data_IF_152863436031
#
_entry.id   IF_152863436031
#
_cell.length_a   1.000
_cell.length_b   1.000
_cell.length_c   1.000
_cell.angle_alpha   90.00
_cell.angle_beta   90.00
_cell.angle_gamma   90.00
#
_symmetry.space_group_name_H-M   'P 1'
#
loop_
_entity.id
_entity.type
_entity.pdbx_description
1 polymer ?
#
# COMPACT_ATOMS: atom_id res chain seq x y z
N UNK A 1 3.22 7.06 -28.82
CA UNK A 1 3.62 5.62 -27.78
C UNK A 1 2.59 5.62 -26.14
N UNK A 2 2.33 4.73 -26.14
CA UNK A 2 1.09 4.28 -24.82
C UNK A 2 2.49 3.54 -24.36
N UNK A 3 3.07 4.06 -23.64
CA UNK A 3 4.43 3.06 -22.67
C UNK A 3 3.26 2.42 -21.13
N UNK A 4 3.77 1.33 -21.22
CA UNK A 4 3.77 0.97 -20.22
C UNK A 4 3.59 1.13 -19.10
N UNK A 5 4.28 2.58 -18.25
CA UNK A 5 4.36 3.43 -17.68
C UNK A 5 3.02 4.58 -17.49
N UNK A 6 2.36 4.86 -18.84
CA UNK A 6 1.33 6.02 -18.69
C UNK A 6 0.08 4.83 -18.08
N UNK A 7 -0.63 3.79 -18.35
CA UNK A 7 -1.58 2.75 -17.74
C UNK A 7 -1.12 2.63 -16.83
N UNK A 8 0.13 2.36 -15.99
CA UNK A 8 0.42 2.27 -14.87
C UNK A 8 -0.53 3.61 -14.12
N UNK A 9 0.60 4.90 -14.14
CA UNK A 9 -0.02 6.04 -13.58
C UNK A 9 -1.74 6.11 -13.81
N UNK A 10 -2.21 6.28 -14.89
CA UNK A 10 -3.62 6.47 -14.86
C UNK A 10 -4.36 5.51 -13.65
N UNK A 11 -3.88 4.20 -14.07
CA UNK A 11 -4.30 3.24 -13.05
C UNK A 11 -4.17 3.38 -11.73
N UNK A 12 -3.31 4.03 -11.57
CA UNK A 12 -2.65 4.14 -9.23
C UNK A 12 -3.93 5.56 -9.21
N UNK A 13 -4.12 6.42 -10.22
CA UNK A 13 -4.48 7.80 -10.02
C UNK A 13 -6.43 6.90 -10.00
N UNK A 14 -6.71 6.06 -10.57
CA UNK A 14 -7.89 5.49 -10.77
C UNK A 14 -8.41 5.11 -9.65
N UNK A 15 -7.85 4.33 -9.12
CA UNK A 15 -7.11 2.75 -7.65
C UNK A 15 -7.32 3.53 -6.89
N UNK A 16 -6.70 4.77 -6.30
CA UNK A 16 -6.74 5.83 -5.41
C UNK A 16 -7.85 6.64 -4.76
N UNK A 17 -8.81 7.06 -6.04
CA UNK A 17 -10.01 7.42 -6.23
C UNK A 17 -11.33 6.40 -5.98
N UNK A 18 -10.41 5.11 -5.41
CA UNK A 18 -11.78 4.04 -5.44
C UNK A 18 -12.46 3.95 -6.49
N UNK A 19 -12.34 4.01 -7.87
CA UNK A 19 -13.45 3.80 -9.21
C UNK A 19 -13.73 2.67 -9.64
N UNK A 20 -14.73 2.49 -10.28
CA UNK A 20 -15.16 1.10 -10.02
C UNK A 20 -14.38 0.46 -11.31
N UNK A 21 -14.34 -0.65 -11.33
CA UNK A 21 -12.82 -1.73 -12.72
C UNK A 21 -13.54 -1.22 -13.57
N UNK A 22 -14.94 -1.18 -13.90
CA UNK A 22 -15.19 -0.95 -15.57
C UNK A 22 -14.79 0.23 -15.82
N UNK A 23 -15.41 1.34 -15.56
CA UNK A 23 -14.81 2.68 -15.61
C UNK A 23 -13.32 3.07 -15.66
N UNK A 24 -12.44 2.59 -14.64
CA UNK A 24 -11.39 2.71 -14.79
C UNK A 24 -10.77 2.01 -16.16
N UNK A 25 -10.91 0.51 -16.52
CA UNK A 25 -11.05 0.35 -17.91
C UNK A 25 -11.64 1.33 -19.19
N UNK A 26 -12.84 1.85 -18.90
CA UNK A 26 -12.86 3.07 -19.89
C UNK A 26 -12.20 3.82 -19.70
N UNK A 27 -11.54 4.82 -18.69
CA UNK A 27 -10.59 5.77 -18.39
C UNK A 27 -9.13 5.58 -18.77
N UNK A 28 -8.75 4.87 -18.80
CA UNK A 28 -7.58 4.07 -19.39
C UNK A 28 -7.56 4.01 -21.21
N UNK A 29 -8.67 3.42 -21.78
CA UNK A 29 -8.93 3.10 -22.67
C UNK A 29 -8.94 4.46 -23.81
N UNK A 30 -9.95 5.50 -22.90
CA UNK A 30 -9.94 6.45 -23.71
C UNK A 30 -8.91 7.93 -23.72
N UNK A 31 -8.04 7.70 -22.83
CA UNK A 31 -7.26 8.61 -22.36
C UNK A 31 -5.82 8.05 -23.48
N UNK A 32 -5.84 6.81 -23.57
CA UNK A 32 -4.83 6.09 -24.54
C UNK A 32 -5.23 6.00 -25.85
N UNK A 33 -6.37 5.89 -26.46
CA UNK A 33 -7.32 6.06 -27.65
C UNK A 33 -7.21 4.71 -28.36
N UNK A 34 -6.68 3.72 -27.56
CA UNK A 34 -6.97 2.39 -27.54
C UNK A 34 -7.28 1.54 -26.83
N UNK A 35 -8.24 0.49 -27.31
CA UNK A 35 -8.79 -0.60 -26.18
C UNK A 35 -7.37 -1.65 -25.61
N UNK A 36 -6.86 -0.86 -24.65
CA UNK A 36 -5.35 -1.96 -24.59
C UNK A 36 -5.97 -2.39 -23.35
N UNK A 37 -6.49 -2.19 -22.48
CA UNK A 37 -6.94 -2.99 -21.19
C UNK A 37 -8.77 -3.29 -21.43
N UNK A 38 -8.42 -4.45 -20.60
CA UNK A 38 -9.78 -5.08 -20.28
C UNK A 38 -10.37 -4.83 -18.99
N UNK A 39 -11.52 -4.41 -18.54
CA UNK A 39 -11.90 -5.16 -17.18
C UNK A 39 -11.59 -5.84 -16.21
N UNK A 40 -11.68 -7.20 -16.70
CA UNK A 40 -10.65 -8.11 -16.05
C UNK A 40 -9.48 -8.34 -15.94
N UNK A 41 -8.29 -7.29 -16.79
CA UNK A 41 -7.33 -7.01 -16.53
C UNK A 41 -6.64 -5.70 -14.90
N UNK A 42 -8.00 -4.60 -15.21
CA UNK A 42 -8.00 -3.87 -14.33
C UNK A 42 -8.32 -4.46 -12.99
N UNK A 43 -9.54 -5.48 -12.56
CA UNK A 43 -9.50 -6.46 -12.13
C UNK A 43 -8.59 -7.07 -10.99
N UNK A 44 -8.04 -7.56 -11.84
CA UNK A 44 -6.36 -8.49 -11.13
C UNK A 44 -5.43 -7.31 -10.64
N UNK A 45 -5.33 -6.23 -11.28
CA UNK A 45 -4.57 -4.88 -10.98
C UNK A 45 -4.99 -4.79 -9.07
N UNK A 46 -6.52 -4.26 -9.16
CA UNK A 46 -7.05 -3.82 -8.15
C UNK A 46 -7.23 -4.44 -6.96
N UNK A 47 -7.02 -6.37 -7.03
CA UNK A 47 -6.77 -7.07 -6.15
C UNK A 47 -5.19 -7.28 -5.75
N UNK A 48 -4.36 -7.38 -6.61
CA UNK A 48 -3.11 -7.25 -6.57
C UNK A 48 -2.73 -5.74 -5.33
N UNK A 49 -2.85 -4.70 -6.07
CA UNK A 49 -2.51 -3.66 -4.97
C UNK A 49 -3.35 -3.33 -4.11
N UNK A 50 -4.66 -4.21 -3.60
CA UNK A 50 -4.53 -4.06 -2.17
C UNK A 50 -4.52 -4.99 -1.38
N UNK A 51 -3.73 -6.32 -2.23
CA UNK A 51 -2.97 -7.25 -1.14
C UNK A 51 -1.35 -6.76 -0.62
N UNK A 52 -1.33 -5.81 -1.49
CA UNK A 52 0.13 -5.49 -1.22
C UNK A 52 -0.10 -4.00 -0.27
N UNK A 53 -0.86 -3.65 -0.64
CA UNK A 53 -1.17 -2.18 0.45
C UNK A 53 -1.64 -2.78 1.82
N UNK A 54 -1.82 -4.03 2.29
CA UNK A 54 -2.35 -4.79 3.48
C UNK A 54 -1.40 -4.80 3.71
N UNK A 55 -0.34 -6.18 2.88
CA UNK A 55 0.77 -6.80 3.61
C UNK A 55 1.68 -5.60 4.00
N UNK A 56 1.55 -4.57 3.64
CA UNK A 56 2.39 -3.80 3.57
C UNK A 56 2.59 -2.49 5.04
N UNK A 57 0.82 -2.36 5.00
CA UNK A 57 0.11 -1.56 6.39
C UNK A 57 0.69 -2.73 7.63
N UNK A 58 0.53 -4.07 7.50
CA UNK A 58 0.86 -4.89 8.29
C UNK A 58 1.92 -4.92 8.96
N UNK A 59 3.22 -5.04 8.00
CA UNK A 59 4.51 -4.81 8.03
C UNK A 59 5.06 -3.77 8.75
N UNK A 60 4.31 -2.39 8.06
CA UNK A 60 4.34 -1.30 9.05
C UNK A 60 3.94 -1.42 10.48
N UNK A 61 2.84 -1.96 11.00
CA UNK A 61 2.58 -2.05 12.25
C UNK A 61 3.51 -2.49 12.94
N UNK A 62 4.13 -3.58 12.42
CA UNK A 62 4.77 -5.01 13.41
C UNK A 62 6.14 -4.49 13.42
N UNK A 63 6.66 -3.71 12.50
CA UNK A 63 7.75 -3.03 12.21
C UNK A 63 7.62 -1.45 13.79
N UNK A 64 6.44 -0.95 14.15
CA UNK A 64 6.11 0.08 14.74
C UNK A 64 5.85 -0.69 16.51
N UNK A 65 5.61 -1.81 16.21
CA UNK A 65 4.82 -2.36 17.84
C UNK A 65 6.77 -3.35 18.26
N UNK A 66 7.63 -3.20 17.58
CA UNK A 66 8.81 -4.31 17.53
C UNK A 66 9.90 -2.65 18.42
N UNK A 67 9.62 -1.64 17.93
CA UNK A 67 9.99 -0.56 18.40
C UNK A 67 9.44 -0.55 19.80
N UNK A 68 8.03 0.03 19.80
CA UNK A 68 7.83 0.32 21.06
C UNK A 68 7.76 -1.12 22.10
N UNK A 69 7.91 -2.33 21.91
CA UNK A 69 8.20 -3.11 23.06
C UNK A 69 9.66 -2.83 23.16
N UNK A 70 10.66 -2.71 22.35
CA UNK A 70 12.37 -2.37 22.75
C UNK A 70 12.26 -1.04 23.59
N UNK A 71 11.56 -0.06 23.49
CA UNK A 71 11.96 0.93 24.17
C UNK A 71 11.13 0.55 25.47
N UNK A 72 9.76 0.26 25.83
CA UNK A 72 9.33 -0.20 26.88
C UNK A 72 10.57 -1.06 28.05
N UNK A 73 11.08 -2.46 26.94
CA UNK A 73 12.39 -2.97 28.07
C UNK A 73 13.22 -1.85 28.53
N UNK A 74 14.11 -1.06 28.02
CA UNK A 74 14.83 -0.12 28.17
C UNK A 74 14.05 0.24 29.01
N UNK A 75 13.25 1.01 29.02
CA UNK A 75 12.77 1.89 29.86
C UNK A 75 12.40 1.42 31.50
N UNK A 76 11.91 0.27 31.48
CA UNK A 76 11.69 -0.85 32.40
C UNK A 76 13.35 -1.29 32.81
N UNK A 77 14.00 -1.77 32.36
CA UNK A 77 15.58 -1.45 32.82
C UNK A 77 16.26 -0.63 34.00
N UNK A 78 16.16 0.70 32.95
CA UNK A 78 17.05 1.87 33.34
C UNK A 78 16.08 2.05 34.78
N UNK A 79 14.75 2.15 34.95
CA UNK A 79 13.76 2.24 36.15
C UNK A 79 14.23 1.13 37.04
N UNK A 80 14.43 0.13 36.86
CA UNK A 80 14.90 -1.34 38.15
C UNK A 80 16.53 -0.50 38.37
N UNK A 81 17.29 -0.07 37.24
CA UNK A 81 18.76 0.24 37.72
C UNK A 81 18.55 1.41 38.73
N UNK A 82 17.92 2.10 38.80
CA UNK A 82 17.43 3.34 39.58
C UNK A 82 17.32 3.53 41.10
N UNK A 83 15.99 2.09 41.13
CA UNK A 83 15.25 1.87 42.33
C UNK A 83 16.78 1.25 43.28
N UNK A 84 17.44 0.32 42.88
CA UNK A 84 18.23 -0.85 43.54
C UNK A 84 20.11 0.22 43.36
N UNK A 85 19.97 1.57 43.69
CA UNK A 85 20.99 2.11 44.32
C UNK A 85 20.85 2.29 45.59
N UNK A 86 21.62 2.37 46.39
CA UNK A 86 21.09 3.00 48.08
C UNK A 86 21.80 4.34 47.63
#
# INVERSE_FOLDING_TARGET
>A
MSSKNDIHIIFLYEFKRETKVTETARNINAALGENLVTPTTVQRWFIQSRRDMKVWRTKTVEYQLQLVKSFEADWKDKKARSMNTP
#
